data_IF_356409740134
#
_entry.id   IF_356409740134
#
_cell.length_a   1.000
_cell.length_b   1.000
_cell.length_c   1.000
_cell.angle_alpha   90.00
_cell.angle_beta   90.00
_cell.angle_gamma   90.00
#
_symmetry.space_group_name_H-M   'P 1'
#
loop_
_entity.id
_entity.type
_entity.pdbx_description
1 polymer ?
#
# COMPACT_ATOMS: atom_id res chain seq x y z
N UNK A 1 -2.44 -8.54 -10.72
CA UNK A 1 -2.71 -9.66 -11.92
C UNK A 1 -3.10 -10.57 -10.92
N UNK A 2 -5.05 -10.68 -10.79
CA UNK A 2 -5.65 -11.50 -10.10
C UNK A 2 -5.90 -12.75 -11.16
N UNK A 3 -6.43 -12.60 -12.40
CA UNK A 3 -6.61 -14.28 -12.43
C UNK A 3 -5.35 -14.72 -12.58
N UNK A 4 -4.50 -14.48 -13.15
CA UNK A 4 -2.55 -15.45 -12.97
C UNK A 4 -2.54 -16.17 -11.55
N UNK A 5 -3.09 -15.71 -10.57
CA UNK A 5 -2.89 -15.83 -9.10
C UNK A 5 -3.94 -16.92 -8.59
N UNK A 6 -4.68 -17.29 -9.44
CA UNK A 6 -5.20 -18.40 -9.10
C UNK A 6 -5.56 -19.69 -10.10
N UNK A 7 -4.69 -19.68 -11.20
CA UNK A 7 -4.25 -20.86 -11.47
C UNK A 7 -3.68 -21.88 -11.26
N UNK A 8 -2.90 -22.20 -10.61
CA UNK A 8 -2.39 -22.91 -9.49
C UNK A 8 -3.26 -23.25 -8.59
N UNK A 9 -3.63 -24.77 -8.16
CA UNK A 9 -4.26 -25.19 -7.02
C UNK A 9 -3.74 -24.80 -5.65
N UNK A 10 -2.31 -24.90 -5.61
CA UNK A 10 -1.79 -24.06 -4.24
C UNK A 10 -1.89 -22.92 -4.10
N UNK A 11 -1.80 -22.23 -4.85
CA UNK A 11 -2.14 -20.57 -4.37
C UNK A 11 -3.68 -20.25 -4.46
N UNK A 12 -4.57 -20.99 -5.02
CA UNK A 12 -6.03 -20.80 -4.74
C UNK A 12 -6.50 -21.13 -2.90
N UNK A 13 -5.83 -22.50 -2.69
CA UNK A 13 -5.95 -23.03 -1.42
C UNK A 13 -5.27 -21.99 -0.50
N UNK A 14 -4.01 -21.21 -0.70
CA UNK A 14 -3.54 -20.13 -0.05
C UNK A 14 -5.03 -18.55 0.11
N UNK A 15 -5.33 -18.42 -1.07
CA UNK A 15 -6.26 -17.55 -0.65
C UNK A 15 -7.03 -17.96 0.01
N UNK A 16 -7.58 -19.46 -0.01
CA UNK A 16 -8.91 -19.31 0.46
C UNK A 16 -8.56 -19.62 2.14
N UNK A 17 -7.70 -20.11 2.33
CA UNK A 17 -7.41 -19.96 3.55
C UNK A 17 -6.94 -18.79 4.28
N UNK A 18 -6.60 -17.34 3.78
CA UNK A 18 -6.22 -16.39 3.86
C UNK A 18 -7.56 -15.31 4.20
N UNK A 19 -8.48 -15.71 3.60
CA UNK A 19 -9.66 -15.23 3.16
C UNK A 19 -10.74 -15.40 4.29
N UNK A 20 -10.59 -16.81 4.75
CA UNK A 20 -10.89 -17.66 6.04
C UNK A 20 -10.60 -16.69 6.92
N UNK A 21 -9.29 -16.71 7.12
CA UNK A 21 -8.29 -16.04 8.37
C UNK A 21 -9.05 -14.57 9.00
N UNK A 22 -8.65 -13.93 7.81
CA UNK A 22 -8.87 -12.04 7.72
C UNK A 22 -10.52 -11.98 7.54
N UNK A 23 -11.71 -12.97 7.55
CA UNK A 23 -12.75 -12.68 7.35
C UNK A 23 -13.43 -11.79 5.98
N UNK A 24 -12.53 -12.35 5.09
CA UNK A 24 -12.68 -11.48 3.79
C UNK A 24 -14.03 -12.49 3.03
N UNK A 25 -15.12 -12.28 2.36
CA UNK A 25 -15.92 -13.23 2.27
C UNK A 25 -15.26 -13.86 0.77
N UNK A 26 -15.61 -15.44 0.48
CA UNK A 26 -15.14 -16.00 -0.62
C UNK A 26 -15.86 -15.65 -1.75
N UNK A 27 -17.19 -15.19 -1.98
CA UNK A 27 -17.06 -14.48 -3.25
C UNK A 27 -16.92 -13.08 -3.56
N UNK A 28 -16.33 -12.82 -3.48
CA UNK A 28 -15.23 -11.39 -3.63
C UNK A 28 -14.32 -11.99 -5.05
N UNK A 29 -13.73 -13.69 -4.79
CA UNK A 29 -13.12 -13.84 -6.40
C UNK A 29 -14.08 -14.03 -7.37
N UNK A 30 -15.40 -14.27 -7.13
CA UNK A 30 -16.26 -14.17 -8.69
C UNK A 30 -16.21 -12.22 -8.54
N UNK A 31 -16.88 -11.71 -8.14
CA UNK A 31 -17.27 -10.69 -8.03
C UNK A 31 -15.90 -9.50 -8.41
N UNK A 32 -14.57 -10.09 -7.84
CA UNK A 32 -13.45 -8.84 -8.29
C UNK A 32 -13.45 -8.02 -9.54
N UNK A 33 -13.47 -9.08 -10.35
CA UNK A 33 -13.37 -8.44 -11.63
C UNK A 33 -14.80 -7.78 -12.27
N UNK A 34 -15.48 -7.91 -12.12
CA UNK A 34 -17.24 -6.95 -12.34
C UNK A 34 -16.74 -5.82 -11.57
N UNK A 35 -16.54 -6.09 -10.55
CA UNK A 35 -16.62 -4.31 -9.16
C UNK A 35 -15.20 -3.81 -9.68
N UNK A 36 -14.57 -4.33 -10.06
CA UNK A 36 -13.18 -3.11 -10.94
C UNK A 36 -13.92 -2.62 -11.90
N UNK A 37 -13.87 -3.44 -12.88
CA UNK A 37 -14.68 -3.20 -14.14
C UNK A 37 -15.99 -1.93 -13.78
N UNK A 38 -16.44 -1.95 -12.67
CA UNK A 38 -17.97 -1.12 -12.33
C UNK A 38 -17.00 0.16 -12.23
N UNK A 39 -15.73 0.02 -11.51
CA UNK A 39 -15.62 1.67 -10.88
C UNK A 39 -15.28 2.55 -11.97
N UNK A 40 -16.26 4.09 -11.37
CA UNK A 40 -15.74 4.86 -12.27
C UNK A 40 -15.02 6.13 -12.37
N UNK A 41 -14.89 6.98 -12.89
CA UNK A 41 -13.75 8.00 -12.69
C UNK A 41 -14.02 9.12 -11.26
N UNK A 42 -15.06 9.26 -11.16
CA UNK A 42 -15.86 9.91 -10.04
C UNK A 42 -15.53 9.03 -8.53
N UNK A 43 -15.81 7.71 -8.54
CA UNK A 43 -15.42 7.34 -7.20
C UNK A 43 -14.09 7.12 -7.23
N UNK A 44 -13.25 6.98 -7.90
CA UNK A 44 -11.86 6.79 -7.75
C UNK A 44 -11.23 7.90 -7.42
N UNK A 45 -11.97 9.03 -7.92
CA UNK A 45 -11.15 10.60 -6.95
C UNK A 45 -12.17 10.98 -5.57
N UNK A 46 -13.42 10.68 -5.50
CA UNK A 46 -13.44 10.66 -3.86
C UNK A 46 -12.72 9.62 -3.13
N UNK A 47 -12.62 8.61 -3.53
CA UNK A 47 -11.34 7.27 -2.98
C UNK A 47 -10.51 8.16 -2.49
N UNK A 48 -9.71 8.87 -3.86
CA UNK A 48 -8.71 9.52 -3.73
C UNK A 48 -8.08 10.40 -2.36
N UNK A 49 -9.40 11.64 -2.50
CA UNK A 49 -9.64 12.27 -1.45
C UNK A 49 -10.21 12.12 0.07
N UNK A 50 -10.86 10.97 -0.03
CA UNK A 50 -10.65 10.00 1.28
C UNK A 50 -9.69 9.88 2.36
N UNK A 51 -8.46 9.05 1.22
CA UNK A 51 -7.86 8.46 1.93
C UNK A 51 -6.36 8.66 1.26
N UNK A 52 -6.28 9.82 0.66
CA UNK A 52 -4.46 10.32 0.70
C UNK A 52 -4.69 11.72 1.13
N UNK A 53 -4.12 11.62 1.90
CA UNK A 53 -3.61 12.41 2.70
C UNK A 53 -2.81 13.30 2.15
N UNK A 54 -2.87 14.78 1.03
CA UNK A 54 -2.28 15.31 0.84
C UNK A 54 -1.21 16.68 1.45
N UNK A 55 -1.78 17.03 2.87
CA UNK A 55 -1.55 18.34 3.57
C UNK A 55 -0.14 17.48 4.71
N UNK A 56 -0.62 16.43 4.95
CA UNK A 56 0.56 15.71 5.68
C UNK A 56 0.91 14.18 5.15
N UNK A 57 1.79 13.91 4.09
CA UNK A 57 2.33 12.81 3.72
C UNK A 57 3.55 12.70 4.35
N UNK A 58 3.83 10.92 4.56
CA UNK A 58 4.97 10.58 5.29
C UNK A 58 5.72 10.33 3.95
N UNK A 59 6.64 10.92 3.72
CA UNK A 59 7.81 10.27 2.80
C UNK A 59 9.35 9.56 3.30
N UNK A 60 9.15 8.23 2.76
CA UNK A 60 10.68 7.86 3.14
C UNK A 60 11.74 7.93 1.81
N UNK A 61 12.84 8.15 2.64
CA UNK A 61 13.98 8.26 1.45
C UNK A 61 14.64 7.08 2.25
N UNK A 62 15.55 5.97 1.06
CA UNK A 62 16.31 5.24 1.53
C UNK A 62 17.84 4.93 0.61
N UNK A 63 18.54 5.69 1.28
CA UNK A 63 20.11 5.81 1.01
C UNK A 63 21.20 6.30 2.24
N UNK A 64 22.27 7.08 1.81
CA UNK A 64 23.18 7.43 2.08
C UNK A 64 22.56 8.98 3.20
N UNK A 65 22.44 8.46 4.47
CA UNK A 65 21.66 9.36 4.96
C UNK A 65 22.25 11.25 4.68
N UNK A 66 23.91 10.10 4.81
CA UNK A 66 24.73 11.58 5.39
C UNK A 66 24.36 12.35 4.15
N UNK A 67 24.62 12.04 3.04
CA UNK A 67 23.82 12.68 1.44
C UNK A 67 22.23 13.17 1.08
N UNK A 68 21.60 12.92 1.72
CA UNK A 68 20.16 13.08 1.29
C UNK A 68 19.71 13.65 2.43
N UNK A 69 19.99 13.63 3.53
CA UNK A 69 19.06 14.79 4.42
C UNK A 69 19.66 15.69 4.36
N UNK A 70 20.54 16.74 3.79
CA UNK A 70 20.42 18.08 3.50
C UNK A 70 19.56 18.54 2.65
N UNK A 71 19.60 17.51 1.61
CA UNK A 71 18.50 17.72 0.61
C UNK A 71 17.04 18.04 1.14
N UNK A 72 16.53 17.34 2.01
CA UNK A 72 15.22 16.69 2.60
C UNK A 72 14.91 17.69 3.38
N UNK A 73 16.50 18.55 4.29
CA UNK A 73 15.86 19.76 5.06
C UNK A 73 14.88 20.98 4.02
N UNK A 74 15.58 21.22 3.13
CA UNK A 74 15.12 21.85 2.58
C UNK A 74 13.67 21.92 2.03
N UNK A 75 12.76 20.87 1.91
CA UNK A 75 10.96 20.24 2.05
C UNK A 75 10.83 20.24 3.21
N UNK A 76 11.12 19.79 3.95
CA UNK A 76 10.88 20.02 5.51
C UNK A 76 11.51 19.10 6.69
N UNK A 77 11.02 18.89 7.92
CA UNK A 77 11.73 18.36 8.91
C UNK A 77 12.12 16.94 8.20
N UNK A 78 13.32 16.62 8.96
CA UNK A 78 13.84 14.98 8.67
C UNK A 78 13.97 14.35 9.86
N UNK A 79 13.47 13.28 10.14
CA UNK A 79 14.28 11.93 10.97
C UNK A 79 14.49 11.20 10.58
N UNK A 80 16.06 10.73 10.93
CA UNK A 80 16.64 9.69 10.20
C UNK A 80 16.48 8.43 11.76
N UNK A 81 16.05 7.28 10.71
CA UNK A 81 15.44 6.05 11.41
C UNK A 81 16.83 5.04 10.79
N UNK A 82 16.84 4.53 11.86
CA UNK A 82 17.46 2.40 11.09
C UNK A 82 16.52 1.71 10.35
N UNK A 83 17.46 0.58 10.24
CA UNK A 83 16.65 -0.30 9.91
C UNK A 83 15.27 -1.13 10.33
N UNK A 84 14.99 -0.83 11.71
CA UNK A 84 14.00 -1.20 12.21
C UNK A 84 13.04 0.20 12.84
N UNK A 85 13.50 1.13 12.24
CA UNK A 85 12.25 2.13 12.39
C UNK A 85 12.65 3.08 13.48
N UNK A 86 13.79 2.66 14.21
CA UNK A 86 14.47 3.86 15.45
C UNK A 86 15.14 4.65 15.21
N UNK A 87 14.87 5.95 15.81
CA UNK A 87 15.21 7.51 15.59
C UNK A 87 16.41 7.07 16.15
N UNK A 88 17.65 7.27 15.23
CA UNK A 88 19.05 7.72 14.80
C UNK A 88 19.19 8.59 16.18
N UNK A 89 19.74 9.29 17.32
CA UNK A 89 19.85 10.01 18.07
C UNK A 89 21.33 10.48 17.72
N UNK A 90 22.03 11.57 17.16
CA UNK A 90 22.91 11.79 16.73
C UNK A 90 23.66 12.36 18.26
#
# INVERSE_FOLDING_TARGET
NFALRIEDPADFADQLSNRYLTGVPIDELNDYLPNLEAVTADEALDAAAKYIDTESPIIVVVGNAAEVEPQLEDIGPVVVVDADGQVIEE
#
